data_IF_893054184310
#
_entry.id   IF_893054184310
#
_cell.length_a   1.000
_cell.length_b   1.000
_cell.length_c   1.000
_cell.angle_alpha   90.00
_cell.angle_beta   90.00
_cell.angle_gamma   90.00
#
_symmetry.space_group_name_H-M   'P 1'
#
loop_
_entity.id
_entity.type
_entity.pdbx_description
1 polymer ?
#
# COMPACT_ATOMS: atom_id res chain seq x y z
N UNK A 1 -19.37 7.23 -11.84
CA UNK A 1 -18.49 7.95 -11.66
C UNK A 1 -16.90 7.36 -10.75
N UNK A 2 -16.29 6.91 -11.76
CA UNK A 2 -14.85 6.93 -10.79
C UNK A 2 -14.11 7.35 -9.75
N UNK A 3 -13.94 7.02 -8.88
CA UNK A 3 -14.10 7.62 -7.38
C UNK A 3 -12.37 7.23 -7.31
N UNK A 4 -11.92 8.37 -7.80
CA UNK A 4 -10.19 8.32 -7.16
C UNK A 4 -9.89 9.04 -6.13
N UNK A 5 -9.44 8.27 -5.18
CA UNK A 5 -8.94 9.05 -4.00
C UNK A 5 -7.30 8.71 -3.84
N UNK A 6 -6.68 9.93 -2.89
CA UNK A 6 -5.23 10.01 -2.70
C UNK A 6 -5.01 9.76 -1.04
N UNK A 7 -4.57 8.38 -1.26
CA UNK A 7 -4.55 7.74 0.35
C UNK A 7 -3.46 7.95 1.02
N UNK A 8 -2.51 8.63 1.92
CA UNK A 8 -0.92 8.51 2.55
C UNK A 8 -1.41 7.69 3.19
N UNK A 9 -0.88 6.30 3.38
CA UNK A 9 0.09 5.13 4.07
C UNK A 9 0.82 5.01 4.73
N UNK A 10 1.11 5.80 6.15
CA UNK A 10 1.83 5.77 7.08
C UNK A 10 2.31 3.88 7.59
N UNK A 11 3.36 3.51 7.13
CA UNK A 11 3.57 2.39 7.97
C UNK A 11 5.03 2.61 8.80
N UNK A 12 5.36 3.64 8.99
CA UNK A 12 6.51 3.88 10.27
C UNK A 12 6.16 3.00 11.67
N UNK A 13 4.90 3.20 12.25
CA UNK A 13 4.36 2.62 13.69
C UNK A 13 4.49 1.32 13.16
N UNK A 14 4.14 0.77 12.66
CA UNK A 14 4.23 -1.16 12.59
C UNK A 14 5.60 -1.52 12.15
N UNK A 15 5.89 -0.99 11.51
CA UNK A 15 7.80 -1.40 10.77
C UNK A 15 8.70 -1.09 11.52
N UNK A 16 8.61 -0.67 12.86
CA UNK A 16 9.53 -0.54 13.87
C UNK A 16 9.52 -1.48 15.01
N UNK A 17 8.80 -2.10 15.19
CA UNK A 17 8.53 -3.29 15.53
C UNK A 17 9.29 -4.35 15.80
N UNK A 18 9.46 -4.46 14.09
CA UNK A 18 9.84 -6.18 13.33
C UNK A 18 11.25 -5.50 12.69
N UNK A 19 12.25 -6.68 12.49
CA UNK A 19 13.61 -6.86 11.82
C UNK A 19 13.29 -6.46 10.75
N UNK A 20 14.53 -5.89 10.11
CA UNK A 20 14.54 -5.06 8.66
C UNK A 20 14.35 -6.54 7.52
N UNK A 21 14.59 -7.55 7.64
CA UNK A 21 14.07 -8.47 6.81
C UNK A 21 12.75 -8.74 6.37
N UNK A 22 12.04 -8.61 7.70
CA UNK A 22 10.66 -9.03 7.54
C UNK A 22 9.49 -7.61 7.39
N UNK A 23 10.25 -6.25 7.07
CA UNK A 23 9.89 -5.15 6.62
C UNK A 23 8.55 -5.35 5.28
N UNK A 24 9.76 -5.69 4.34
CA UNK A 24 8.62 -5.92 3.23
C UNK A 24 7.85 -5.96 3.45
N UNK A 25 7.84 -7.75 3.37
CA UNK A 25 6.66 -8.73 3.23
C UNK A 25 5.77 -8.24 4.30
N UNK A 26 5.87 -7.38 5.88
CA UNK A 26 3.97 -6.88 6.39
C UNK A 26 4.16 -5.84 5.95
N UNK A 27 5.07 -4.86 4.89
CA UNK A 27 4.48 -3.52 4.58
C UNK A 27 3.44 -3.81 3.88
N UNK A 28 3.55 -4.84 2.70
CA UNK A 28 2.35 -5.53 1.34
C UNK A 28 0.91 -5.63 2.36
N UNK A 29 1.37 -6.73 3.51
CA UNK A 29 0.16 -6.94 4.40
C UNK A 29 -0.62 -5.78 5.07
N UNK A 30 0.28 -4.68 5.65
CA UNK A 30 -0.52 -4.03 6.25
C UNK A 30 -0.92 -2.90 5.07
N UNK A 31 -0.30 -2.61 3.95
CA UNK A 31 -0.86 -1.67 3.20
C UNK A 31 -2.25 -2.28 2.58
N UNK A 32 -2.19 -3.59 2.38
CA UNK A 32 -3.33 -4.20 1.98
C UNK A 32 -4.45 -3.95 2.94
N UNK A 33 -4.19 -4.59 4.18
CA UNK A 33 -5.59 -4.17 5.61
C UNK A 33 -5.58 -2.87 5.69
N UNK A 34 -4.90 -2.17 5.67
CA UNK A 34 -4.62 -0.36 5.78
C UNK A 34 -6.07 0.08 4.70
N UNK A 35 -5.52 -0.71 3.59
CA UNK A 35 -6.81 0.14 2.31
C UNK A 35 -8.37 -0.78 2.24
N UNK A 36 -8.31 -2.05 2.74
CA UNK A 36 -9.43 -2.89 2.90
C UNK A 36 -9.95 -2.37 4.26
N UNK A 37 -9.49 -2.05 4.91
CA UNK A 37 -10.24 -1.19 6.25
C UNK A 37 -10.82 0.34 6.25
N UNK A 38 -10.08 0.96 5.04
CA UNK A 38 -10.82 2.63 4.61
C UNK A 38 -11.77 2.16 3.58
N UNK A 39 -11.65 1.06 2.48
CA UNK A 39 -12.38 1.45 1.48
C UNK A 39 -13.60 0.51 1.78
N UNK A 40 -13.36 -0.39 3.02
CA UNK A 40 -14.37 -1.62 2.88
C UNK A 40 -14.40 -2.74 2.06
N UNK A 41 -13.64 -2.96 1.41
CA UNK A 41 -13.94 -3.55 -0.20
C UNK A 41 -12.49 -3.72 -0.36
N UNK A 42 -12.33 -4.87 -1.55
CA UNK A 42 -11.10 -5.73 -1.85
C UNK A 42 -10.12 -5.02 -2.57
N UNK A 43 -9.11 -4.84 -2.45
CA UNK A 43 -8.02 -3.97 -2.75
C UNK A 43 -7.11 -4.89 -3.10
N UNK A 44 -6.78 -4.72 -4.87
CA UNK A 44 -5.63 -5.49 -5.44
C UNK A 44 -5.12 -4.42 -5.58
N UNK A 45 -3.76 -4.74 -5.13
CA UNK A 45 -2.17 -3.97 -5.12
C UNK A 45 -1.35 -4.05 -6.36
N UNK A 46 -1.55 -3.21 -7.76
CA UNK A 46 -0.55 -3.01 -8.57
C UNK A 46 1.09 -2.99 -8.84
N UNK A 47 1.46 -3.91 -9.45
CA UNK A 47 2.51 -4.25 -9.10
C UNK A 47 3.82 -3.16 -8.88
N UNK A 48 3.52 -1.93 -9.20
CA UNK A 48 4.22 -0.47 -8.84
C UNK A 48 4.17 -0.23 -7.35
N UNK A 49 3.41 -0.58 -7.05
CA UNK A 49 3.50 -0.53 -5.70
C UNK A 49 4.26 -2.31 -4.81
N UNK A 50 4.66 -3.37 -5.17
CA UNK A 50 5.36 -4.32 -4.89
C UNK A 50 6.63 -4.03 -5.19
N UNK A 51 7.25 -3.52 -6.64
CA UNK A 51 8.19 -3.40 -6.72
C UNK A 51 9.04 -1.92 -6.11
N UNK A 52 7.85 -0.92 -5.53
CA UNK A 52 9.23 0.24 -4.62
C UNK A 52 9.02 -0.35 -3.59
N UNK A 53 8.20 -1.32 -2.78
CA UNK A 53 8.46 -1.96 -1.51
C UNK A 53 9.58 -3.00 -1.48
N UNK A 54 9.98 -3.92 -2.79
CA UNK A 54 10.63 -4.93 -2.56
C UNK A 54 12.04 -4.48 -3.80
N UNK A 55 11.76 -4.13 -4.55
CA UNK A 55 13.24 -3.28 -4.94
C UNK A 55 13.78 -2.26 -4.42
N UNK A 56 13.24 -1.89 -3.42
CA UNK A 56 14.38 -1.27 -2.70
C UNK A 56 15.40 -1.40 -1.69
N UNK A 57 16.46 -1.69 -2.09
CA UNK A 57 17.63 -2.76 -1.19
C UNK A 57 17.83 -1.52 -0.21
N UNK A 58 18.36 -0.40 0.16
CA UNK A 58 19.18 0.28 1.13
C UNK A 58 17.91 1.24 1.56
N UNK A 59 16.90 1.64 1.52
CA UNK A 59 16.15 2.57 2.24
C UNK A 59 14.30 2.10 2.33
N UNK A 60 13.99 1.31 2.74
CA UNK A 60 12.47 1.35 2.79
C UNK A 60 11.80 2.77 3.01
N UNK A 61 11.15 3.19 2.38
CA UNK A 61 10.18 4.16 2.26
C UNK A 61 9.08 3.77 3.69
N UNK A 62 8.71 4.53 4.31
CA UNK A 62 7.93 4.07 5.63
C UNK A 62 6.68 5.09 4.93
N UNK A 63 6.72 6.00 4.51
CA UNK A 63 5.33 6.35 3.70
C UNK A 63 5.17 6.54 2.68
N UNK A 64 3.95 5.99 1.73
CA UNK A 64 3.34 5.65 0.38
C UNK A 64 2.57 6.41 0.61
N UNK A 65 2.71 7.31 -0.55
CA UNK A 65 1.02 7.93 -1.59
C UNK A 65 0.68 6.95 -2.19
N UNK A 66 -0.76 6.79 -2.17
CA UNK A 66 -1.45 5.84 -2.89
C UNK A 66 -2.44 6.11 -3.85
N UNK A 67 -2.53 6.18 -4.89
CA UNK A 67 -4.22 6.77 -5.59
C UNK A 67 -4.56 5.21 -5.97
N UNK A 68 -5.69 5.61 -5.02
CA UNK A 68 -6.83 4.27 -5.35
C UNK A 68 -7.78 4.67 -6.23
N UNK A 69 -7.95 3.63 -7.41
CA UNK A 69 -9.06 4.12 -8.66
C UNK A 69 -9.89 2.72 -8.06
N UNK A 70 -11.29 3.27 -7.89
CA UNK A 70 -12.40 2.45 -7.83
C UNK A 70 -13.05 1.95 -9.19
N UNK A 71 -12.33 0.59 -9.44
CA UNK A 71 -12.68 -0.40 -10.71
C UNK A 71 -14.51 -0.80 -10.73
N UNK A 72 -14.67 -1.22 -9.66
CA UNK A 72 -15.95 -1.66 -9.73
C UNK A 72 -16.42 -1.51 -7.91
N UNK A 73 -17.76 -1.92 -7.51
CA UNK A 73 -18.38 -1.79 -6.39
C UNK A 73 -17.93 -2.44 -5.33
N UNK A 74 -16.67 -3.29 -5.71
CA UNK A 74 -16.42 -4.55 -4.74
C UNK A 74 -15.03 -4.32 -4.78
N UNK A 75 -14.01 -3.88 -6.03
CA UNK A 75 -12.71 -4.01 -6.25
C UNK A 75 -12.21 -2.81 -6.67
N UNK A 76 -11.35 -2.34 -6.21
CA UNK A 76 -10.06 -1.04 -5.97
C UNK A 76 -8.74 -1.38 -6.33
N UNK A 77 -8.33 -0.55 -7.67
CA UNK A 77 -6.88 -0.40 -8.23
C UNK A 77 -6.06 0.25 -7.25
N UNK A 78 -4.91 0.08 -6.25
CA UNK A 78 -3.90 0.65 -5.83
C UNK A 78 -3.55 1.30 -6.48
N UNK A 79 -2.45 2.25 -7.29
CA UNK A 79 -1.48 2.97 -8.26
C UNK A 79 -0.68 4.24 -7.18
N UNK A 80 0.93 3.07 -7.29
CA UNK A 80 1.78 4.39 -6.28
C UNK A 80 1.78 5.64 -6.91
N UNK A 81 1.44 7.08 -6.24
CA UNK A 81 2.30 8.45 -6.86
C UNK A 81 3.35 8.18 -6.24
N UNK A 82 4.48 8.66 -6.96
CA UNK A 82 5.96 8.64 -6.62
C UNK A 82 6.17 9.48 -5.60
#
# INVERSE_FOLDING_TARGET
MAEERILTINLRKELIKKPRWKKKKLAIKISREKLERYLKARVKLDRSINEKIFGSEKKFKTKLRIKVVKKDEKTFEAKLMA
#
